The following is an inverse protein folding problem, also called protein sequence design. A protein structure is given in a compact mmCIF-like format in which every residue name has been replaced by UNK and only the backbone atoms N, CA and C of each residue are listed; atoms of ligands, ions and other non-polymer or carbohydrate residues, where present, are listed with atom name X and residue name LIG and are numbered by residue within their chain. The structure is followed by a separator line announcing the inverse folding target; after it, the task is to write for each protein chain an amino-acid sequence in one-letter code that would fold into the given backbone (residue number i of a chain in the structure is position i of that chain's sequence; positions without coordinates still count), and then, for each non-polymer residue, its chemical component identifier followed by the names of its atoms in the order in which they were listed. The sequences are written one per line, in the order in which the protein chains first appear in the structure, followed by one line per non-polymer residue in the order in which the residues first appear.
data_IF_561883111215
#
_entry.id   IF_561883111215
#
_cell.length_a   1.000
_cell.length_b   1.000
_cell.length_c   1.000
_cell.angle_alpha   90.00
_cell.angle_beta   90.00
_cell.angle_gamma   90.00
#
_symmetry.space_group_name_H-M   'P 1'
#
loop_
_entity.id
_entity.type
_entity.pdbx_description
1 polymer ?
#
# COMPACT_ATOMS: atom_id res chain seq x y z
N UNK A 1 13.69 -2.25 -12.71
CA UNK A 1 13.67 -2.99 -11.45
C UNK A 1 12.27 -3.48 -12.05
N UNK A 2 11.90 -4.68 -11.46
CA UNK A 2 10.14 -5.41 -11.82
C UNK A 2 9.02 -4.30 -11.58
N UNK A 3 8.03 -3.66 -12.31
CA UNK A 3 6.83 -3.06 -11.46
C UNK A 3 6.33 -4.14 -10.68
N UNK A 4 5.39 -3.44 -9.57
CA UNK A 4 4.91 -4.09 -8.76
C UNK A 4 3.50 -3.70 -8.11
N UNK A 5 2.89 -4.54 -8.21
CA UNK A 5 1.48 -5.00 -7.51
C UNK A 5 1.06 -4.78 -6.32
N UNK A 6 0.34 -3.99 -5.40
CA UNK A 6 0.03 -4.38 -3.90
C UNK A 6 -1.39 -4.07 -3.80
N UNK A 7 -1.90 -4.85 -2.82
CA UNK A 7 -2.98 -4.33 -2.34
C UNK A 7 -3.31 -4.01 -0.60
N UNK A 8 -3.91 -3.13 -0.57
CA UNK A 8 -3.70 -2.47 1.56
C UNK A 8 -5.12 -3.47 1.82
N UNK A 9 -4.85 -4.54 2.88
CA UNK A 9 -5.95 -4.54 3.11
C UNK A 9 -6.56 -4.05 4.58
N UNK A 10 -7.68 -3.58 4.01
CA UNK A 10 -8.56 -2.88 5.16
C UNK A 10 -10.17 -2.93 4.49
N UNK A 11 -10.85 -2.62 5.62
CA UNK A 11 -12.35 -2.39 5.34
C UNK A 11 -12.52 -0.77 4.63
N UNK A 12 -13.78 -0.73 4.57
CA UNK A 12 -14.33 0.31 3.51
C UNK A 12 -14.43 1.49 4.74
N UNK A 13 -14.37 1.31 5.69
CA UNK A 13 -14.43 2.14 7.31
C UNK A 13 -13.10 2.88 7.89
N UNK A 14 -12.16 1.68 6.85
CA UNK A 14 -10.85 2.27 8.04
C UNK A 14 -10.31 3.63 7.56
N UNK A 15 -10.39 3.78 5.83
CA UNK A 15 -9.90 5.01 5.59
C UNK A 15 -9.80 6.19 6.18
N UNK A 16 -8.81 7.21 6.03
CA UNK A 16 -8.59 8.57 7.00
C UNK A 16 -9.92 9.30 6.80
N UNK A 17 -10.66 9.19 5.58
CA UNK A 17 -11.68 10.41 5.24
C UNK A 17 -12.80 9.76 5.99
N UNK A 18 -12.73 8.70 6.80
CA UNK A 18 -13.94 8.05 7.92
C UNK A 18 -13.72 8.36 9.69
N UNK A 19 -12.09 9.11 9.36
CA UNK A 19 -11.63 9.26 11.26
C UNK A 19 -12.67 9.91 12.04
N UNK A 20 -13.00 9.59 12.85
CA UNK A 20 -14.12 10.16 13.86
C UNK A 20 -15.33 9.90 13.25
N UNK A 21 -15.87 9.28 12.22
CA UNK A 21 -17.12 8.64 11.93
C UNK A 21 -17.84 7.66 12.58
N UNK A 22 -16.47 6.57 12.41
CA UNK A 22 -16.67 5.23 13.26
C UNK A 22 -15.38 5.09 14.34
N UNK A 23 -15.80 4.78 15.59
CA UNK A 23 -14.74 4.48 16.82
C UNK A 23 -14.41 2.91 16.43
N UNK A 24 -13.26 2.38 16.93
CA UNK A 24 -12.82 1.23 16.96
C UNK A 24 -13.50 0.17 17.66
N UNK A 25 -14.74 0.71 18.31
CA UNK A 25 -15.39 -0.54 19.09
C UNK A 25 -16.54 -0.73 18.45
N UNK A 26 -17.19 0.26 17.55
CA UNK A 26 -17.85 0.15 16.61
C UNK A 26 -17.76 -0.81 15.54
N UNK A 27 -16.99 -0.89 15.20
CA UNK A 27 -15.90 -1.87 13.63
C UNK A 27 -16.82 -2.99 13.48
N UNK A 28 -16.76 -3.63 14.81
CA UNK A 28 -17.28 -5.06 14.62
C UNK A 28 -19.11 -5.44 14.35
N UNK A 29 -19.52 -4.10 14.67
CA UNK A 29 -21.44 -3.23 14.10
C UNK A 29 -21.37 -3.64 12.73
N UNK A 30 -20.59 -2.94 12.15
CA UNK A 30 -20.35 -2.24 10.51
C UNK A 30 -19.97 -3.79 9.74
N UNK A 31 -21.34 -3.71 8.08
CA UNK A 31 -21.23 -4.71 8.06
C UNK A 31 -19.57 -4.66 7.23
N UNK A 32 -18.66 -6.42 7.18
CA UNK A 32 -18.17 -6.49 6.64
C UNK A 32 -17.75 -6.23 5.38
N UNK A 33 -16.76 -6.42 4.61
CA UNK A 33 -17.09 -6.38 3.02
C UNK A 33 -15.36 -6.57 2.84
N UNK A 34 -14.46 -6.91 3.39
CA UNK A 34 -12.97 -6.88 3.45
C UNK A 34 -12.44 -8.50 2.66
N UNK A 35 -13.39 -9.61 3.56
CA UNK A 35 -13.42 -10.90 3.08
C UNK A 35 -13.36 -11.35 1.65
N UNK A 36 -14.67 -10.90 1.19
CA UNK A 36 -15.42 -11.29 -0.42
C UNK A 36 -15.06 -10.35 -1.18
N UNK A 37 -14.32 -9.34 -0.88
CA UNK A 37 -13.56 -8.45 -1.80
C UNK A 37 -12.04 -8.73 -2.22
N UNK A 38 -11.50 -9.06 -0.78
CA UNK A 38 -10.24 -9.49 -0.88
C UNK A 38 -10.28 -10.99 -1.38
N UNK A 39 -11.41 -11.74 -1.87
CA UNK A 39 -11.36 -13.44 -2.49
C UNK A 39 -11.70 -12.78 -3.72
N UNK A 40 -12.44 -11.61 -4.22
CA UNK A 40 -12.34 -11.29 -5.81
C UNK A 40 -11.12 -10.89 -6.08
N UNK A 41 -10.42 -10.28 -5.64
CA UNK A 41 -8.98 -9.72 -5.74
C UNK A 41 -7.83 -11.05 -6.23
N UNK A 42 -8.26 -12.21 -5.06
CA UNK A 42 -7.08 -13.36 -5.62
C UNK A 42 -7.96 -14.04 -6.87
N UNK A 43 -8.95 -14.45 -6.78
CA UNK A 43 -9.58 -15.01 -8.42
C UNK A 43 -9.07 -13.98 -9.28
N UNK A 44 -9.27 -12.79 -8.91
CA UNK A 44 -8.41 -11.81 -10.21
C UNK A 44 -6.98 -12.25 -10.53
N UNK A 45 -6.13 -12.32 -9.90
CA UNK A 45 -4.82 -12.32 -9.21
C UNK A 45 -4.56 -13.91 -9.88
N UNK A 46 -5.12 -14.94 -9.49
CA UNK A 46 -5.33 -15.96 -10.15
C UNK A 46 -5.16 -16.52 -11.74
N UNK A 47 -6.68 -15.79 -12.12
CA UNK A 47 -7.09 -15.87 -13.29
C UNK A 47 -5.77 -14.87 -14.74
N UNK A 48 -5.27 -13.98 -13.84
CA UNK A 48 -3.80 -13.41 -14.52
C UNK A 48 -2.61 -13.80 -14.35
N UNK A 49 -2.23 -15.00 -13.77
CA UNK A 49 -1.30 -15.42 -12.96
C UNK A 49 -0.29 -14.53 -12.55
N UNK A 50 -0.50 -13.61 -11.69
CA UNK A 50 0.47 -12.23 -11.00
C UNK A 50 0.52 -12.52 -9.53
N UNK A 51 1.58 -12.43 -9.18
CA UNK A 51 2.10 -12.51 -7.73
C UNK A 51 1.73 -10.81 -7.40
N UNK A 52 1.55 -10.29 -6.03
CA UNK A 52 0.71 -9.50 -5.40
C UNK A 52 1.62 -9.06 -4.33
N UNK A 53 1.46 -8.46 -3.84
CA UNK A 53 1.66 -7.75 -2.17
C UNK A 53 0.49 -7.62 -1.38
N UNK A 54 0.30 -8.13 -0.54
CA UNK A 54 -0.38 -7.70 0.76
C UNK A 54 -0.42 -6.78 2.11
N UNK A 55 -0.56 -5.42 2.11
CA UNK A 55 -0.25 -5.14 3.06
C UNK A 55 -1.72 -5.06 4.27
N UNK A 56 -1.25 -5.91 5.24
CA UNK A 56 -2.64 -6.15 5.82
C UNK A 56 -3.02 -5.46 7.12
N UNK A 57 -3.53 -5.13 7.44
CA UNK A 57 -4.14 -4.20 8.38
C UNK A 57 -4.04 -5.32 9.90
N UNK A 58 -3.47 -5.25 10.95
CA UNK A 58 -3.61 -6.46 12.22
C UNK A 58 -4.63 -6.73 12.47
N UNK A 59 -5.93 -5.33 12.39
CA UNK A 59 -6.90 -5.76 12.66
C UNK A 59 -7.99 -6.70 12.26
N UNK A 60 -7.65 -6.64 10.95
CA UNK A 60 -8.28 -7.37 9.64
C UNK A 60 -7.48 -8.63 9.96
N UNK A 61 -6.51 -8.80 9.87
CA UNK A 61 -5.85 -10.13 10.30
C UNK A 61 -6.03 -11.46 11.78
N UNK A 62 -6.25 -9.97 12.98
CA UNK A 62 -6.64 -10.67 13.74
C UNK A 62 -8.17 -11.04 14.09
N UNK A 63 -9.06 -10.33 12.56
CA UNK A 63 -10.33 -10.97 12.77
C UNK A 63 -10.93 -11.95 11.95
N UNK A 64 -10.17 -11.85 11.13
CA UNK A 64 -10.04 -12.72 9.52
C UNK A 64 -9.06 -13.80 9.39
N UNK A 65 -8.32 -14.27 10.32
CA UNK A 65 -7.04 -15.01 10.17
C UNK A 65 -6.88 -15.82 9.16
N UNK A 66 -7.98 -16.73 8.86
CA UNK A 66 -8.17 -17.58 7.68
C UNK A 66 -7.90 -16.59 6.12
N UNK A 67 -8.26 -15.58 5.97
CA UNK A 67 -8.45 -14.50 4.96
C UNK A 67 -6.68 -14.51 4.56
N UNK A 68 -5.84 -14.31 5.59
CA UNK A 68 -4.21 -14.32 5.62
C UNK A 68 -3.60 -15.33 4.98
N UNK A 69 -4.03 -16.61 5.49
CA UNK A 69 -3.81 -17.88 5.63
C UNK A 69 -3.82 -18.19 3.83
N UNK A 70 -5.30 -17.47 3.62
CA UNK A 70 -5.74 -17.58 1.93
C UNK A 70 -4.88 -16.95 0.87
N UNK A 71 -4.39 -15.85 1.50
CA UNK A 71 -3.52 -15.04 0.40
C UNK A 71 -1.99 -15.63 0.43
N UNK A 72 -1.28 -15.76 1.60
CA UNK A 72 -0.38 -16.86 1.82
C UNK A 72 -0.39 -18.21 1.14
N UNK A 73 -1.69 -18.64 1.37
CA UNK A 73 -1.39 -20.08 0.24
C UNK A 73 -1.98 -19.82 -1.21
N UNK A 74 -1.95 -18.80 -1.27
CA UNK A 74 -2.47 -18.72 -3.12
C UNK A 74 -0.50 -17.70 -3.20
N UNK A 75 0.59 -17.83 -2.54
CA UNK A 75 1.33 -17.48 -2.96
C UNK A 75 1.87 -15.99 -3.01
N UNK A 76 0.68 -15.04 -2.38
CA UNK A 76 1.24 -13.77 -2.26
C UNK A 76 2.03 -13.36 -1.20
N UNK A 77 2.80 -12.35 -1.40
CA UNK A 77 3.53 -11.72 -0.38
C UNK A 77 2.66 -10.93 1.05
N UNK A 78 2.84 -11.27 2.20
CA UNK A 78 2.00 -10.97 3.06
C UNK A 78 3.17 -9.57 4.04
N UNK A 79 2.84 -8.37 4.18
CA UNK A 79 3.11 -7.24 4.23
C UNK A 79 2.05 -6.46 5.65
N UNK A 80 2.89 -5.77 6.32
CA UNK A 80 2.49 -5.16 7.66
C UNK A 80 1.26 -3.50 6.87
N UNK A 81 0.76 -3.42 7.23
CA UNK A 81 0.10 -2.09 6.89
C UNK A 81 -0.69 -1.60 8.36
N UNK A 82 0.37 -1.41 9.36
CA UNK A 82 0.20 -1.28 10.74
C UNK A 82 -1.18 -2.28 11.57
N UNK A 83 -1.60 -1.76 12.52
CA UNK A 83 -3.08 -2.78 13.34
C UNK A 83 -4.52 -1.50 13.28
N UNK A 84 -4.43 -0.52 13.41
CA UNK A 84 -5.31 0.11 14.00
C UNK A 84 -6.10 1.55 12.88
N UNK A 85 -5.19 1.40 11.65
CA UNK A 85 -5.32 2.44 10.50
C UNK A 85 -5.38 3.61 11.28
N UNK A 86 -4.87 4.08 12.64
CA UNK A 86 -4.28 5.21 12.87
C UNK A 86 -3.13 5.73 11.80
N UNK A 87 -3.38 7.02 11.65
CA UNK A 87 -1.85 7.76 10.71
C UNK A 87 -0.93 7.50 12.03
N UNK A 88 0.00 7.78 11.61
CA UNK A 88 1.80 7.95 12.13
C UNK A 88 1.86 9.08 13.10
N UNK A 89 1.29 10.04 12.28
CA UNK A 89 1.04 11.46 12.81
C UNK A 89 0.31 11.58 14.47
N UNK A 90 -0.35 11.16 14.71
CA UNK A 90 -1.24 10.87 15.57
C UNK A 90 -0.50 9.39 16.68
N UNK A 91 0.39 8.95 16.78
CA UNK A 91 1.00 8.36 17.45
C UNK A 91 1.81 8.57 18.20
N UNK A 92 2.48 8.48 19.47
CA UNK A 92 3.85 8.42 20.25
C UNK A 92 4.41 7.26 19.43
N UNK A 93 6.09 7.34 19.91
CA UNK A 93 6.85 6.00 19.60
C UNK A 93 6.29 4.95 20.31
N UNK A 94 6.01 5.30 21.58
CA UNK A 94 5.94 4.29 22.25
C UNK A 94 4.32 3.10 22.00
N UNK A 95 3.24 3.92 21.27
CA UNK A 95 2.20 3.83 20.85
C UNK A 95 1.91 3.20 19.45
N UNK A 96 3.13 3.77 18.55
CA UNK A 96 3.58 3.16 17.28
C UNK A 96 4.41 1.81 17.18
N UNK A 97 4.95 1.78 18.05
CA UNK A 97 5.74 0.65 18.37
C UNK A 97 4.96 -0.78 18.95
N UNK A 98 3.99 -0.52 19.77
CA UNK A 98 2.82 -1.39 19.96
C UNK A 98 1.69 -1.70 18.41
N UNK A 99 1.89 -0.66 17.92
CA UNK A 99 1.01 -0.69 17.09
C UNK A 99 1.40 -2.17 16.14
N UNK A 100 3.14 -1.63 15.60
CA UNK A 100 3.68 -2.43 14.65
C UNK A 100 4.03 -3.58 15.31
N UNK A 101 4.31 -3.98 16.70
CA UNK A 101 4.40 -5.22 17.10
C UNK A 101 3.91 -6.00 17.14
N UNK A 102 2.36 -5.69 17.78
CA UNK A 102 1.20 -6.07 17.99
C UNK A 102 0.74 -7.17 15.81
N UNK A 103 0.65 -6.16 14.98
CA UNK A 103 0.41 -6.60 13.63
C UNK A 103 1.76 -7.55 13.17
N UNK A 104 2.92 -6.95 13.82
CA UNK A 104 3.93 -8.39 13.23
C UNK A 104 4.12 -9.53 13.77
N UNK A 105 3.31 -9.68 15.04
CA UNK A 105 3.19 -10.69 15.57
C UNK A 105 2.34 -11.59 14.93
N UNK A 106 0.66 -11.13 15.07
CA UNK A 106 -0.25 -11.69 14.27
C UNK A 106 -0.08 -12.27 12.74
N UNK A 107 0.56 -11.41 11.95
CA UNK A 107 1.10 -11.68 10.66
C UNK A 107 2.11 -12.82 10.65
N UNK A 108 2.82 -12.82 11.46
CA UNK A 108 4.09 -13.67 11.29
C UNK A 108 3.54 -15.37 11.46
N UNK A 109 2.25 -14.94 12.67
CA UNK A 109 1.64 -16.40 13.17
C UNK A 109 1.08 -17.41 12.08
N UNK A 110 0.57 -16.48 11.07
CA UNK A 110 0.13 -16.54 10.19
C UNK A 110 -0.01 -16.71 8.75
N UNK A 111 1.73 -16.54 8.42
CA UNK A 111 2.59 -16.63 7.17
C UNK A 111 3.35 -17.65 7.05
N UNK A 112 4.00 -18.12 6.25
CA UNK A 112 4.62 -19.27 5.79
C UNK A 112 5.97 -18.81 6.07
N UNK A 113 6.43 -16.96 5.55
CA UNK A 113 7.59 -16.42 5.23
C UNK A 113 7.23 -15.22 6.54
N UNK A 114 8.43 -14.71 6.90
CA UNK A 114 8.80 -13.35 7.69
C UNK A 114 8.30 -12.61 6.99
N UNK A 115 7.41 -11.44 7.40
CA UNK A 115 6.80 -10.47 7.26
C UNK A 115 7.74 -9.30 7.36
N UNK A 116 8.12 -8.91 6.35
CA UNK A 116 9.84 -7.76 6.27
C UNK A 116 9.05 -6.08 5.88
N UNK A 117 7.83 -6.20 5.07
CA UNK A 117 7.34 -5.23 4.79
C UNK A 117 6.50 -4.66 5.34
N UNK A 118 6.35 -3.16 4.80
CA UNK A 118 5.84 -1.99 5.94
C UNK A 118 5.18 -1.24 4.54
N UNK A 119 4.06 -0.72 4.97
CA UNK A 119 3.32 0.51 4.40
C UNK A 119 2.16 1.08 5.55
N UNK A 120 2.71 2.31 5.80
CA UNK A 120 1.83 3.16 6.61
C UNK A 120 0.32 3.51 6.27
N UNK A 121 -0.63 3.21 6.99
CA UNK A 121 -1.99 3.79 6.74
C UNK A 121 -1.50 5.25 6.44
N UNK A 122 -2.28 5.55 5.45
CA UNK A 122 -2.50 7.04 4.37
C UNK A 122 -1.04 7.90 4.34
N UNK A 123 -0.22 6.33 3.82
CA UNK A 123 1.23 7.06 3.53
C UNK A 123 1.91 8.27 4.32
N UNK A 124 1.54 7.49 5.67
CA UNK A 124 1.63 8.88 6.85
C UNK A 124 3.14 8.75 7.76
N UNK A 125 3.96 8.58 6.63
CA UNK A 125 5.36 8.72 6.83
C UNK A 125 5.68 9.95 5.85
N UNK A 126 5.89 11.21 6.87
CA UNK A 126 6.46 12.41 6.48
C UNK A 126 7.47 12.72 7.29
N UNK A 127 8.04 14.20 6.91
CA UNK A 127 9.27 14.77 7.84
C UNK A 127 8.62 14.45 9.25
N UNK A 128 7.82 14.81 9.73
CA UNK A 128 7.06 14.93 11.14
C UNK A 128 7.19 13.59 11.37
N UNK A 129 7.14 12.32 10.69
CA UNK A 129 7.24 11.10 11.17
C UNK A 129 8.40 10.47 11.00
N UNK A 130 9.49 10.83 10.34
CA UNK A 130 11.12 9.88 10.74
C UNK A 130 11.04 9.25 11.73
N UNK A 131 10.75 9.61 12.89
CA UNK A 131 10.86 8.79 14.05
C UNK A 131 10.59 7.44 13.91
N UNK A 132 10.08 7.53 13.30
CA UNK A 132 9.26 5.70 13.43
C UNK A 132 9.78 4.88 12.11
N UNK A 133 10.92 5.50 11.62
CA UNK A 133 11.79 4.72 10.46
C UNK A 133 12.82 3.67 11.71
N UNK A 134 13.82 4.05 12.92
CA UNK A 134 14.19 2.97 13.86
C UNK A 134 13.20 2.42 13.65
N UNK A 135 12.21 2.47 14.57
CA UNK A 135 11.30 1.37 14.94
C UNK A 135 10.78 0.37 14.29
N UNK A 136 10.73 0.84 12.75
CA UNK A 136 10.01 -0.25 11.61
C UNK A 136 11.63 -1.32 11.68
N UNK A 137 12.70 -0.63 11.43
CA UNK A 137 14.03 -1.48 11.26
C UNK A 137 14.22 -2.56 13.00
N UNK A 138 14.29 -1.78 13.41
CA UNK A 138 14.40 -2.32 14.96
C UNK A 138 13.31 -3.81 15.27
N UNK A 139 11.92 -3.69 14.64
CA UNK A 139 10.87 -4.50 14.82
C UNK A 139 10.87 -5.97 13.43
N UNK A 140 12.08 -5.25 12.75
CA UNK A 140 12.12 -6.34 11.52
C UNK A 140 12.31 -6.01 10.30
N UNK A 141 11.54 -5.06 10.16
CA UNK A 141 10.96 -4.81 8.98
C UNK A 141 12.52 -4.47 7.75
N UNK A 142 12.02 -4.52 6.72
CA UNK A 142 13.37 -4.75 5.48
C UNK A 142 13.01 -3.54 4.77
N UNK A 143 11.66 -2.97 4.25
CA UNK A 143 11.33 -2.35 3.52
C UNK A 143 10.08 -1.82 3.60
N UNK A 144 10.18 -0.22 2.98
CA UNK A 144 8.78 0.69 3.68
C UNK A 144 8.59 0.73 2.26
N UNK A 145 7.09 1.02 2.15
CA UNK A 145 6.55 1.69 0.69
C UNK A 145 5.70 2.77 1.13
N UNK A 146 5.91 3.58 2.46
CA UNK A 146 5.31 4.65 2.64
C UNK A 146 5.49 6.25 1.81
N UNK A 147 6.41 6.72 1.32
CA UNK A 147 6.84 8.05 0.70
C UNK A 147 6.36 7.98 -0.18
N UNK A 148 5.55 8.97 -0.52
CA UNK A 148 4.82 9.30 -1.69
C UNK A 148 5.27 10.58 -1.91
N UNK A 149 6.15 11.00 -3.30
CA UNK A 149 6.80 12.18 -3.65
C UNK A 149 6.01 13.29 -4.35
N UNK A 150 4.92 13.53 -3.90
CA UNK A 150 4.06 14.54 -4.26
C UNK A 150 3.52 15.67 -3.05
N UNK A 151 3.10 17.00 -3.18
CA UNK A 151 2.44 17.83 -2.51
C UNK A 151 0.91 17.48 -2.20
N UNK A 152 0.71 17.04 -0.87
CA UNK A 152 -0.97 16.16 -0.62
C UNK A 152 -1.23 16.96 0.62
N UNK A 153 -2.25 16.89 1.09
CA UNK A 153 -2.99 17.69 1.95
C UNK A 153 -2.44 17.08 3.85
N UNK A 154 -2.73 15.70 2.67
CA UNK A 154 -2.45 14.99 4.79
C UNK A 154 -1.10 14.18 4.71
N UNK A 155 -0.48 13.78 3.61
CA UNK A 155 0.89 13.03 3.62
C UNK A 155 1.82 13.55 1.99
N UNK A 156 3.05 13.09 2.26
CA UNK A 156 3.59 13.38 1.51
C UNK A 156 5.25 14.20 2.05
N UNK A 157 6.14 13.79 0.15
CA UNK A 157 7.49 14.43 0.72
C UNK A 157 7.95 14.88 -0.99
N UNK A 158 7.57 15.86 -1.17
CA UNK A 158 7.51 16.22 -2.41
C UNK A 158 9.08 16.11 -3.06
N UNK A 159 10.28 16.39 -2.47
CA UNK A 159 11.71 16.19 -2.91
C UNK A 159 11.89 14.56 -2.34
N UNK A 160 11.80 14.03 -1.58
CA UNK A 160 11.75 12.62 -1.76
C UNK A 160 12.05 11.66 -3.19
N UNK A 161 13.34 10.93 -3.17
CA UNK A 161 13.81 10.18 -4.37
C UNK A 161 12.87 9.23 -4.86
N UNK A 162 12.38 9.26 -5.89
CA UNK A 162 11.68 8.45 -7.08
C UNK A 162 11.78 7.38 -7.15
N UNK A 163 12.88 6.61 -6.96
CA UNK A 163 13.21 5.11 -7.19
C UNK A 163 13.96 4.79 -5.52
N UNK A 164 13.72 3.53 -5.45
CA UNK A 164 13.88 2.61 -4.35
C UNK A 164 15.60 3.31 -3.92
N UNK A 165 15.18 3.44 -2.87
CA UNK A 165 16.80 3.97 -1.76
C UNK A 165 16.43 3.75 -0.44
N UNK A 166 17.85 3.50 0.61
CA UNK A 166 17.88 3.33 1.63
C UNK A 166 17.67 4.93 2.39
N UNK A 167 16.57 4.61 3.23
CA UNK A 167 15.61 5.85 3.77
C UNK A 167 16.27 5.44 5.26
N UNK A 168 16.89 5.14 5.78
CA UNK A 168 17.45 4.81 7.59
C UNK A 168 18.07 3.36 7.12
N UNK A 169 19.09 3.34 8.42
CA UNK A 169 20.15 2.70 8.24
C UNK A 169 20.78 2.87 9.49
N UNK A 170 21.50 1.32 10.47
CA UNK A 170 21.47 1.22 11.31
C UNK A 170 23.50 0.51 11.05
N UNK A 171 23.98 0.10 12.35
CA UNK A 171 25.11 -0.50 11.79
C UNK A 171 25.06 -2.52 11.77
N UNK A 172 23.43 -2.49 12.22
CA UNK A 172 23.65 -3.87 12.02
C UNK A 172 22.32 -4.23 10.25
N UNK A 173 21.56 -3.41 9.79
CA UNK A 173 20.28 -3.34 8.78
C UNK A 173 20.26 -2.29 8.17
N UNK A 174 19.47 -2.26 7.24
CA UNK A 174 19.15 -1.17 6.30
C UNK A 174 17.32 -1.53 6.54
N UNK A 175 16.78 -0.05 6.24
CA UNK A 175 15.47 0.10 5.59
C UNK A 175 15.48 0.35 4.14
N UNK A 176 15.10 -0.18 3.59
CA UNK A 176 14.80 0.49 1.62
C UNK A 176 13.36 1.03 1.54
N UNK A 177 13.58 2.55 1.49
CA UNK A 177 11.68 3.03 0.81
C UNK A 177 11.83 2.58 -0.89
N UNK A 178 10.53 2.26 -0.86
CA UNK A 178 9.63 1.83 -2.55
C UNK A 178 9.01 3.18 -2.12
N UNK A 179 9.34 4.42 -3.24
CA UNK A 179 8.54 5.43 -2.69
C UNK A 179 7.45 5.16 -3.94
N UNK A 180 5.82 5.65 -3.69
CA UNK A 180 5.37 5.69 -4.59
C UNK A 180 5.17 6.51 -6.14
N UNK A 181 4.95 5.80 -7.00
CA UNK A 181 5.37 5.95 -8.25
C UNK A 181 4.79 7.05 -8.65
N UNK A 182 5.66 8.12 -9.00
CA UNK A 182 5.35 9.37 -9.83
C UNK A 182 6.07 9.81 -11.21
N UNK A 183 5.58 10.54 -12.22
CA UNK A 183 6.20 10.83 -13.27
C UNK A 183 6.10 12.20 -13.60
N UNK A 184 7.60 12.59 -13.49
CA UNK A 184 8.53 13.81 -13.16
C UNK A 184 8.15 15.00 -14.32
N UNK A 185 7.23 16.12 -14.54
CA UNK A 185 6.86 16.75 -16.02
C UNK A 185 7.13 18.45 -15.38
N UNK A 186 7.73 18.82 -15.60
CA UNK A 186 8.52 20.53 -15.80
C UNK A 186 8.36 21.17 -14.20
N UNK A 187 9.33 19.89 -13.72
CA UNK A 187 9.22 20.14 -11.97
C UNK A 187 8.62 19.81 -11.32
N UNK A 188 7.12 18.93 -11.72
CA UNK A 188 6.22 18.52 -10.95
C UNK A 188 6.48 17.07 -11.23
N UNK A 189 5.71 16.73 -9.68
CA UNK A 189 5.59 15.41 -9.75
C UNK A 189 4.18 15.19 -9.75
N UNK A 190 3.94 14.25 -10.72
CA UNK A 190 2.27 13.58 -11.04
C UNK A 190 2.35 12.21 -11.03
N UNK A 191 1.15 12.05 -9.71
CA UNK A 191 0.66 10.92 -9.12
C UNK A 191 1.02 9.59 -10.03
N UNK A 192 1.28 8.65 -10.36
CA UNK A 192 0.82 7.40 -11.11
C UNK A 192 1.12 5.77 -10.17
N UNK A 193 0.92 6.26 -9.17
CA UNK A 193 0.59 4.89 -8.09
C UNK A 193 -0.46 3.94 -7.72
N UNK A 194 -1.61 4.00 -8.71
CA UNK A 194 -2.86 3.20 -8.28
C UNK A 194 -3.92 3.90 -7.56
N UNK A 195 -4.41 3.42 -6.73
CA UNK A 195 -6.05 3.81 -5.95
C UNK A 195 -6.98 4.81 -6.58
N UNK A 196 -6.58 6.19 -5.53
CA UNK A 196 -7.71 6.96 -6.60
C UNK A 196 -7.45 7.57 -7.71
N UNK A 197 -6.30 7.23 -8.34
CA UNK A 197 -5.34 8.11 -9.36
C UNK A 197 -5.65 6.73 -10.65
N UNK A 198 -5.73 5.93 -10.54
CA UNK A 198 -6.05 4.97 -11.51
C UNK A 198 -7.92 4.82 -11.71
N UNK A 199 -8.32 5.62 -10.42
CA UNK A 199 -9.79 5.95 -10.76
C UNK A 199 -10.54 6.99 -11.39
N UNK A 200 -9.45 7.94 -11.00
CA UNK A 200 -9.94 9.56 -11.20
C UNK A 200 -9.44 9.91 -12.86
N UNK A 201 -8.01 9.56 -13.11
CA UNK A 201 -7.70 9.55 -14.46
C UNK A 201 -7.95 8.74 -15.61
N UNK A 202 -8.37 9.69 -16.67
CA UNK A 202 -8.93 8.90 -17.87
C UNK A 202 -7.38 8.00 -18.76
N UNK A 203 -7.78 6.58 -19.17
CA UNK A 203 -7.20 6.12 -19.47
C UNK A 203 -6.20 6.52 -20.27
N UNK A 204 -6.83 7.70 -20.67
CA UNK A 204 -5.40 8.56 -22.37
C UNK A 204 -4.33 8.80 -21.39
N UNK A 205 -4.75 9.83 -20.09
CA UNK A 205 -3.78 9.89 -19.57
C UNK A 205 -2.58 9.86 -19.20
N UNK A 206 -3.39 8.07 -18.52
CA UNK A 206 -2.40 7.20 -17.67
C UNK A 206 -1.79 6.54 -18.45
N UNK A 207 -1.80 6.27 -19.90
CA UNK A 207 -1.79 5.80 -21.15
C UNK A 207 -0.20 6.55 -21.64
N UNK A 208 -0.70 7.89 -21.26
CA UNK A 208 0.38 9.05 -21.60
C UNK A 208 1.71 8.86 -20.05
N UNK A 209 1.21 8.56 -19.34
CA UNK A 209 1.97 8.87 -17.93
C UNK A 209 2.92 7.85 -17.92
N UNK A 210 1.97 6.27 -18.32
CA UNK A 210 3.00 5.50 -18.80
C UNK A 210 4.03 5.53 -19.70
N UNK A 211 3.82 6.17 -21.03
CA UNK A 211 4.64 6.01 -21.61
C UNK A 211 6.00 6.74 -21.47
N UNK A 212 5.62 8.11 -20.23
CA UNK A 212 6.94 8.99 -19.90
C UNK A 212 7.83 8.10 -19.13
N UNK A 213 6.72 7.65 -18.06
CA UNK A 213 7.69 6.83 -16.90
C UNK A 213 8.46 5.83 -17.53
N UNK A 214 8.50 4.91 -18.73
CA UNK A 214 8.97 3.87 -19.59
C UNK A 214 10.28 4.54 -20.25
N UNK A 215 10.22 6.05 -20.55
CA UNK A 215 11.04 6.87 -21.08
C UNK A 215 12.22 7.24 -19.88
N UNK A 216 11.42 7.51 -18.88
CA UNK A 216 12.25 7.77 -17.53
C UNK A 216 12.65 6.28 -16.74
N UNK A 217 12.65 5.58 -17.37
CA UNK A 217 13.28 3.89 -16.52
C UNK A 217 12.47 4.10 -15.30
N UNK A 218 11.82 4.91 -15.29
CA UNK A 218 10.72 4.32 -13.80
C UNK A 218 9.84 3.39 -13.49
N UNK A 219 10.33 3.30 -12.25
CA UNK A 219 9.69 1.29 -11.56
C UNK A 219 8.13 1.80 -11.37
N UNK A 220 7.16 1.53 -11.87
CA UNK A 220 5.71 1.21 -11.35
C UNK A 220 5.56 0.43 -10.27
N UNK A 221 4.80 0.98 -9.22
CA UNK A 221 4.24 0.14 -8.28
C UNK A 221 2.72 1.22 -8.37
N UNK A 222 1.75 0.21 -8.64
CA UNK A 222 0.06 -0.17 -8.27
C UNK A 222 0.14 -0.54 -6.84
N UNK A 223 -0.95 0.52 -6.09
CA UNK A 223 -2.10 0.20 -5.15
C UNK A 223 -3.13 0.01 -5.23
N UNK A 224 -4.18 -0.67 -4.83
CA UNK A 224 -5.47 -1.06 -4.51
C UNK A 224 -6.10 -0.82 -3.10
N UNK A 225 -7.37 -1.45 -2.85
CA UNK A 225 -7.89 -1.41 -1.55
C UNK A 225 -8.84 -2.62 -2.27
N UNK A 226 -9.68 -3.13 -1.13
CA UNK A 226 -10.95 -4.09 -1.69
C UNK A 226 -11.84 -3.15 -1.68
N UNK A 227 -11.99 -2.69 -0.95
CA UNK A 227 -13.40 -1.64 -1.09
C UNK A 227 -13.15 -1.07 -2.95
N UNK A 228 -12.32 -0.48 -3.05
CA UNK A 228 -12.37 -0.15 -4.54
C UNK A 228 -12.83 -1.03 -5.72
N UNK A 229 -12.71 -1.88 -5.67
CA UNK A 229 -13.38 -3.30 -6.70
C UNK A 229 -14.89 -3.16 -6.34
N UNK A 230 -15.58 -2.75 -5.44
CA UNK A 230 -16.78 -2.89 -5.04
C UNK A 230 -17.46 -1.81 -5.22
N UNK A 231 -18.43 -1.79 -5.79
CA UNK A 231 -19.06 -0.46 -6.17
C UNK A 231 -20.24 -0.27 -5.92
N UNK A 232 -20.54 -1.26 -4.89
CA UNK A 232 -22.08 -1.51 -3.73
C UNK A 232 -21.05 -1.06 -2.38
N UNK A 233 -20.15 -1.08 -2.25
CA UNK A 233 -19.73 -0.01 -0.70
C UNK A 233 -20.40 0.61 -0.31
N UNK A 234 -20.68 0.09 0.88
CA UNK A 234 -21.63 1.37 1.81
C UNK A 234 -21.34 2.96 1.81
N UNK A 235 -22.38 3.88 1.29
CA UNK A 235 -22.08 4.93 1.26
C UNK A 235 -22.23 5.84 2.14
N UNK A 236 -21.43 6.51 3.10
CA UNK A 236 -21.36 7.41 3.75
C UNK A 236 -21.31 9.24 3.44
N UNK A 237 -22.18 9.87 4.37
CA UNK A 237 -22.21 11.21 3.99
C UNK A 237 -20.72 11.64 3.85
N UNK A 238 -20.93 12.74 3.14
CA UNK A 238 -18.86 13.18 2.80
C UNK A 238 -18.93 14.47 2.47
N UNK A 239 -18.71 15.40 1.99
CA UNK A 239 -18.53 16.80 1.59
C UNK A 239 -17.69 16.53 0.20
N UNK A 240 -18.31 17.77 -0.88
CA UNK A 240 -18.09 16.93 -1.79
C UNK A 240 -16.50 16.55 -2.49
N UNK A 241 -15.27 17.45 -2.43
CA UNK A 241 -14.35 16.88 -2.09
C UNK A 241 -14.17 15.24 -1.93
N UNK A 242 -14.37 15.40 -0.74
CA UNK A 242 -14.55 13.53 0.08
C UNK A 242 -15.26 12.67 -0.64
N UNK A 243 -16.55 12.87 -1.43
CA UNK A 243 -17.26 12.33 -2.00
C UNK A 243 -16.20 12.00 -3.80
N UNK A 244 -15.74 12.95 -4.19
CA UNK A 244 -15.16 12.76 -6.04
C UNK A 244 -14.04 11.71 -5.47
N UNK A 245 -13.26 12.14 -4.28
CA UNK A 245 -12.07 11.62 -4.17
C UNK A 245 -12.15 10.03 -3.83
N UNK A 246 -13.22 9.46 -3.03
CA UNK A 246 -13.55 8.07 -2.60
C UNK A 246 -14.31 7.24 -3.46
N UNK A 247 -15.73 7.59 -3.92
CA UNK A 247 -16.57 7.36 -4.94
C UNK A 247 -16.48 7.64 -6.41
N UNK A 248 -15.97 9.03 -6.47
CA UNK A 248 -16.07 8.97 -7.95
C UNK A 248 -15.51 7.52 -8.71
N UNK A 249 -15.93 7.16 -10.12
CA UNK A 249 -15.42 6.05 -10.69
C UNK A 249 -15.46 4.92 -10.20
N UNK A 250 -16.29 4.28 -9.04
CA UNK A 250 -15.65 3.16 -8.22
C UNK A 250 -15.80 1.88 -9.42
N UNK A 251 -16.98 2.07 -9.91
CA UNK A 251 -17.88 0.82 -10.73
C UNK A 251 -16.73 0.92 -11.94
N UNK A 252 -15.59 1.73 -12.54
CA UNK A 252 -14.51 1.75 -13.70
C UNK A 252 -13.49 0.96 -12.96
N UNK A 253 -13.18 0.90 -11.30
CA UNK A 253 -12.07 0.57 -10.90
C UNK A 253 -11.41 -1.08 -11.43
N UNK A 254 -12.14 -1.79 -11.68
CA UNK A 254 -12.21 -3.23 -11.74
C UNK A 254 -11.51 -3.36 -12.90
N UNK A 255 -12.29 -2.44 -14.01
CA UNK A 255 -11.70 -2.39 -15.60
C UNK A 255 -10.71 -1.82 -16.34
N UNK A 256 -10.03 -0.67 -15.05
CA UNK A 256 -8.67 0.12 -15.07
C UNK A 256 -7.83 -0.58 -14.02
N UNK A 257 -8.12 -1.30 -12.96
CA UNK A 257 -7.07 -2.77 -13.01
C UNK A 257 -6.95 -3.83 -13.88
N UNK A 258 -7.50 -4.22 -14.70
CA UNK A 258 -7.68 -5.10 -15.58
C UNK A 258 -6.88 -5.00 -16.64
N UNK A 259 -7.31 -3.46 -17.36
CA UNK A 259 -6.42 -2.93 -18.35
C UNK A 259 -5.17 -2.60 -18.12
N UNK A 260 -4.30 -2.02 -16.99
CA UNK A 260 -3.31 -1.55 -16.28
C UNK A 260 -2.51 -3.39 -16.33
N UNK A 261 -3.25 -4.39 -15.85
CA UNK A 261 -2.34 -5.27 -15.63
C UNK A 261 -1.84 -5.93 -17.07
N UNK A 262 -2.89 -5.69 -17.56
CA UNK A 262 -2.82 -6.52 -19.81
C UNK A 262 -1.43 -5.51 -20.28
N UNK A 263 -1.26 -4.16 -19.70
CA UNK A 263 -0.28 -3.61 -20.52
C UNK A 263 0.71 -3.49 -19.58
N UNK A 264 1.03 -3.73 -18.05
CA UNK A 264 2.76 -3.99 -17.34
C UNK A 264 2.67 -4.94 -16.34
N UNK A 265 3.88 -5.47 -16.47
CA UNK A 265 4.00 -6.62 -15.87
C UNK A 265 4.28 -6.34 -14.46
N UNK A 266 3.72 -7.37 -13.87
CA UNK A 266 3.90 -6.80 -12.07
C UNK A 266 4.30 -8.12 -11.96
N UNK A 267 5.58 -7.74 -10.36
CA UNK A 267 5.41 -8.92 -9.24
C UNK A 267 5.14 -8.35 -8.02
N UNK A 268 5.36 -8.83 -6.88
CA UNK A 268 5.65 -8.35 -5.53
C UNK A 268 7.11 -7.80 -5.13
N UNK A 269 6.80 -7.00 -4.10
CA UNK A 269 7.88 -6.20 -3.05
C UNK A 269 8.81 -6.87 -2.80
N UNK A 270 8.43 -8.60 -2.60
CA UNK A 270 9.32 -9.12 -1.64
C UNK A 270 11.03 -9.74 -3.04
N UNK A 271 9.89 -9.37 -4.27
CA UNK A 271 10.75 -10.14 -5.49
C UNK A 271 11.62 -8.88 -5.98
N UNK A 272 11.02 -7.61 -5.79
CA UNK A 272 11.92 -6.34 -6.17
C UNK A 272 12.77 -6.47 -5.10
N UNK A 273 12.46 -5.96 -3.53
CA UNK A 273 13.71 -5.93 -2.95
C UNK A 273 14.83 -7.13 -3.03
N UNK A 274 14.37 -8.30 -3.65
CA UNK A 274 15.86 -9.32 -3.41
C UNK A 274 16.71 -8.75 -4.44
N UNK A 275 16.28 -8.24 -5.68
CA UNK A 275 17.35 -7.68 -6.51
C UNK A 275 18.16 -6.65 -5.88
N UNK A 276 17.41 -5.77 -5.11
CA UNK A 276 17.60 -4.05 -4.73
C UNK A 276 19.04 -4.83 -3.67
N UNK A 277 18.78 -5.44 -2.66
CA UNK A 277 19.57 -6.15 -2.01
C UNK A 277 20.87 -6.72 -2.71
N UNK A 278 20.45 -7.53 -3.68
CA UNK A 278 21.36 -8.59 -4.02
C UNK A 278 22.60 -8.19 -5.09
N UNK A 279 21.97 -6.38 -5.44
CA UNK A 279 22.55 -5.76 -6.34
C UNK A 279 23.87 -4.56 -5.78
N UNK A 280 23.60 -4.71 -4.17
CA UNK A 280 24.20 -4.21 -3.32
C UNK A 280 25.12 -4.60 -2.54
N UNK A 281 25.06 -6.00 -2.46
CA UNK A 281 26.04 -7.11 -2.20
C UNK A 281 26.51 -6.99 -3.05
N UNK A 282 26.27 -6.93 -4.36
CA UNK A 282 27.62 -7.27 -5.61
C UNK A 282 28.69 -6.51 -5.88
N UNK A 283 28.45 -5.39 -5.00
CA UNK A 283 29.64 -4.04 -5.17
C UNK A 283 30.31 -4.06 -4.12
N UNK A 284 30.37 -4.87 -3.16
CA UNK A 284 31.23 -5.16 -2.00
C UNK A 284 32.75 -5.92 -2.56
#
# INVERSE_FOLDING_TARGET
MPNILSFDIEEWFHPEIFHGRFSSREWDKLESRVVGNTERILNFLEGKRLEATFFILGWVAEKYPHLVEQIDRAGHEIASHGFSHDMITRLNPEQFRKEIRRSLQILNSLSSNPVIGFRAPTFSITRQTLWALPILLEEGIRYDSSVYPIVHDRYGIPDAPTEPYVIYQNQAARLWEFPMSVVRIAGWNLPLGGGGYLRLYPKTLTSLLLTIARRQNRQLIVYAHPWEIDPETPQVSLNVLGRFRHYHNLEKFLDRLDWITDVVKFTSFRQAYRQVEMAETSVV
#
